data_IF_196559564244
#
_entry.id   IF_196559564244
#
_cell.length_a   1.000
_cell.length_b   1.000
_cell.length_c   1.000
_cell.angle_alpha   90.00
_cell.angle_beta   90.00
_cell.angle_gamma   90.00
#
_symmetry.space_group_name_H-M   'P 1'
#
loop_
_entity.id
_entity.type
_entity.pdbx_description
1 polymer ?
#
# COMPACT_ATOMS: atom_id res chain seq x y z
N UNK A 1 39.85 -1.91 -2.64
CA UNK A 1 38.92 -2.61 -3.20
C UNK A 1 37.97 -3.16 -1.51
N UNK A 2 38.44 -3.80 -0.98
CA UNK A 2 37.73 -4.09 0.19
C UNK A 2 37.29 -2.55 1.04
N UNK A 3 38.14 -1.38 0.88
CA UNK A 3 37.48 -0.25 1.74
C UNK A 3 36.29 0.46 1.24
N UNK A 4 36.05 0.23 -0.06
CA UNK A 4 34.89 0.71 -1.02
C UNK A 4 33.55 -0.02 -0.82
N UNK A 5 33.60 -1.76 -0.33
CA UNK A 5 32.38 -2.01 0.06
C UNK A 5 31.77 -1.79 1.57
N UNK A 6 32.67 -1.92 2.09
CA UNK A 6 32.74 -1.35 3.86
C UNK A 6 32.06 0.47 3.84
N UNK A 7 32.26 0.91 2.93
CA UNK A 7 31.58 2.36 2.93
C UNK A 7 30.00 2.33 2.18
N UNK A 8 30.42 1.56 1.61
CA UNK A 8 28.51 1.10 0.75
C UNK A 8 27.80 0.74 1.90
N UNK A 9 27.81 -0.28 2.71
CA UNK A 9 27.36 -0.97 3.80
C UNK A 9 26.84 -0.05 4.56
N UNK A 10 27.81 0.93 5.16
CA UNK A 10 26.75 1.88 5.91
C UNK A 10 26.24 3.11 5.85
N UNK A 11 26.26 3.21 4.22
CA UNK A 11 25.53 3.99 3.91
C UNK A 11 24.23 3.53 2.60
N UNK A 12 24.14 2.23 2.58
CA UNK A 12 22.95 1.11 2.00
C UNK A 12 21.60 1.73 2.50
N UNK A 13 20.72 1.91 1.86
CA UNK A 13 19.27 1.51 1.93
C UNK A 13 19.00 0.19 2.36
N UNK A 14 18.80 -0.30 3.47
CA UNK A 14 18.36 -1.39 3.89
C UNK A 14 17.24 -2.14 3.47
N UNK A 15 16.10 -1.36 3.26
CA UNK A 15 15.29 -1.34 2.91
C UNK A 15 13.98 -0.44 2.80
N UNK A 16 13.04 -0.69 1.77
CA UNK A 16 11.46 -0.04 2.09
C UNK A 16 10.84 -0.69 3.05
N UNK A 17 10.39 -0.22 4.63
CA UNK A 17 9.90 -0.78 5.15
C UNK A 17 7.97 -0.68 5.73
N UNK A 18 7.91 0.33 4.62
CA UNK A 18 6.17 0.02 4.37
C UNK A 18 5.25 1.43 3.50
N UNK A 19 4.33 1.54 3.10
CA UNK A 19 3.44 2.33 2.67
C UNK A 19 2.68 3.02 3.89
N UNK A 20 2.75 3.95 4.31
CA UNK A 20 1.54 4.65 4.98
C UNK A 20 0.21 5.54 4.37
N UNK A 21 -0.62 5.05 4.84
CA UNK A 21 -2.10 5.54 4.14
C UNK A 21 -3.09 6.15 5.73
N UNK A 22 -3.16 6.85 5.29
CA UNK A 22 -4.49 7.20 6.22
C UNK A 22 -5.92 7.39 5.49
N UNK A 23 -6.77 6.68 6.74
CA UNK A 23 -8.18 6.03 6.02
C UNK A 23 -8.88 6.39 7.12
N UNK A 24 -10.06 7.03 6.54
CA UNK A 24 -11.41 7.27 7.62
C UNK A 24 -11.70 6.29 8.70
N UNK A 25 -11.92 4.90 7.47
CA UNK A 25 -12.60 3.81 8.03
C UNK A 25 -11.37 2.45 8.26
N UNK A 26 -10.64 2.42 9.03
CA UNK A 26 -9.96 1.38 9.08
C UNK A 26 -10.02 0.34 9.11
N UNK A 27 -11.88 -0.45 9.69
CA UNK A 27 -12.24 -2.06 9.46
C UNK A 27 -12.52 -2.05 7.90
N UNK A 28 -12.84 -1.35 7.22
CA UNK A 28 -13.08 -1.24 5.69
C UNK A 28 -12.02 -1.35 4.77
N UNK A 29 -10.63 -0.58 5.27
CA UNK A 29 -9.56 -0.84 4.51
C UNK A 29 -8.77 -2.00 4.84
N UNK A 30 -9.25 -2.24 5.74
CA UNK A 30 -8.54 -3.67 6.58
C UNK A 30 -9.35 -5.00 5.57
N UNK A 31 -10.35 -4.83 5.00
CA UNK A 31 -10.97 -5.76 4.87
C UNK A 31 -11.11 -5.79 3.19
N UNK A 32 -10.55 -4.84 2.94
CA UNK A 32 -10.18 -4.77 1.38
C UNK A 32 -9.03 -5.32 1.37
N UNK A 33 -7.83 -4.89 1.76
CA UNK A 33 -6.77 -5.16 1.97
C UNK A 33 -6.45 -6.62 1.83
N UNK A 34 -7.21 -7.51 2.96
CA UNK A 34 -7.22 -8.73 3.32
C UNK A 34 -7.53 -9.68 2.01
N UNK A 35 -8.64 -9.40 1.51
CA UNK A 35 -9.47 -9.73 0.29
C UNK A 35 -8.67 -9.36 -0.94
N UNK A 36 -7.80 -8.44 -1.37
CA UNK A 36 -6.66 -8.80 -2.01
C UNK A 36 -5.25 -9.84 -1.61
N UNK A 37 -4.97 -10.28 -0.72
CA UNK A 37 -4.71 -10.63 -0.17
C UNK A 37 -3.54 -10.91 0.71
N UNK A 38 -3.49 -9.28 1.51
CA UNK A 38 -2.39 -8.91 2.51
C UNK A 38 -3.11 -10.03 4.11
N UNK A 39 -2.31 -9.81 4.85
CA UNK A 39 -2.30 -10.84 6.04
C UNK A 39 -2.25 -9.53 7.26
N UNK A 40 -3.45 -9.51 8.09
CA UNK A 40 -3.10 -8.41 8.69
C UNK A 40 -2.29 -9.02 10.26
N UNK A 41 -1.34 -8.34 9.82
CA UNK A 41 -0.04 -8.26 11.84
C UNK A 41 -0.68 -8.19 12.81
N UNK A 42 -0.97 -7.06 13.22
CA UNK A 42 -1.66 -6.32 14.41
C UNK A 42 -2.19 -4.54 14.12
N UNK A 43 -2.46 -4.77 15.26
CA UNK A 43 -3.51 -2.98 15.42
C UNK A 43 -3.04 -2.83 16.72
N UNK A 44 -2.94 -0.98 17.01
CA UNK A 44 -2.76 -0.43 17.81
C UNK A 44 -2.74 0.68 18.15
N UNK A 45 -2.90 0.96 19.27
CA UNK A 45 -3.45 2.69 19.42
C UNK A 45 -1.67 3.41 19.93
N UNK A 46 -1.72 4.57 19.00
CA UNK A 46 -0.15 4.56 19.06
C UNK A 46 -0.67 6.43 19.66
N UNK A 47 -0.26 6.48 20.85
CA UNK A 47 -0.85 7.59 21.40
C UNK A 47 0.71 8.70 22.62
N UNK A 48 0.91 9.29 22.92
CA UNK A 48 1.83 9.73 24.38
C UNK A 48 2.59 10.96 23.20
N UNK A 49 3.68 11.35 24.13
CA UNK A 49 4.67 12.05 24.00
C UNK A 49 5.73 11.94 22.52
N UNK A 50 5.71 10.80 23.07
CA UNK A 50 6.56 10.40 22.02
C UNK A 50 6.13 10.11 20.74
N UNK A 51 5.39 10.13 20.67
CA UNK A 51 4.45 10.10 19.03
C UNK A 51 4.28 11.13 18.36
N UNK A 52 3.92 12.71 19.20
CA UNK A 52 4.25 13.69 18.55
C UNK A 52 5.72 14.38 18.16
N UNK A 53 6.31 13.85 19.07
CA UNK A 53 7.76 14.32 19.08
C UNK A 53 8.42 13.70 17.33
N UNK A 54 7.75 12.39 17.17
CA UNK A 54 8.40 12.18 15.54
C UNK A 54 7.32 12.41 14.60
N UNK A 55 6.16 13.26 14.81
CA UNK A 55 5.11 13.67 13.63
C UNK A 55 5.07 15.19 13.50
N UNK A 56 5.97 15.92 14.60
CA UNK A 56 5.26 16.93 15.03
C UNK A 56 3.65 16.80 15.17
N UNK A 57 2.91 16.52 15.32
CA UNK A 57 1.35 16.42 15.96
C UNK A 57 1.36 16.35 17.39
N UNK A 58 1.03 17.86 18.01
CA UNK A 58 0.70 17.59 19.46
C UNK A 58 -0.59 16.82 19.89
N UNK A 59 -0.47 16.08 20.85
CA UNK A 59 -1.75 15.00 21.48
C UNK A 59 -2.46 13.93 20.36
N UNK A 60 -1.30 13.61 19.94
CA UNK A 60 -1.29 12.54 18.86
C UNK A 60 -2.02 10.94 19.49
N UNK A 61 -3.60 11.01 18.68
CA UNK A 61 -3.65 9.53 18.72
C UNK A 61 -4.56 8.62 17.58
N UNK A 62 -4.08 7.93 16.99
CA UNK A 62 -3.73 7.07 15.70
C UNK A 62 -4.02 5.74 15.86
N UNK A 63 -5.51 5.02 15.39
CA UNK A 63 -5.38 3.58 15.37
C UNK A 63 -4.56 3.56 14.76
N UNK A 64 -3.78 2.27 14.55
CA UNK A 64 -3.26 1.48 12.82
C UNK A 64 -3.18 0.38 12.82
N UNK A 65 -3.12 -0.26 11.61
CA UNK A 65 -3.04 -1.58 11.21
C UNK A 65 -2.02 -1.54 10.74
N UNK A 66 -1.54 -2.90 10.42
CA UNK A 66 -0.29 -3.20 9.85
C UNK A 66 -0.37 -4.66 9.15
N UNK A 67 -0.07 -4.36 8.45
CA UNK A 67 -0.90 -5.83 6.69
C UNK A 67 0.28 -6.08 6.16
N UNK A 68 1.10 -7.46 6.12
CA UNK A 68 1.82 -7.70 5.23
C UNK A 68 1.51 -8.37 4.25
N UNK A 69 2.31 -8.80 2.86
CA UNK A 69 2.32 -9.44 1.54
C UNK A 69 2.77 -11.01 2.19
N UNK A 70 2.11 -12.01 1.04
CA UNK A 70 2.10 -13.09 1.60
C UNK A 70 4.01 -13.48 1.69
N UNK A 71 4.44 -12.79 0.80
CA UNK A 71 6.07 -13.08 1.11
C UNK A 71 6.71 -12.51 1.96
N UNK A 72 5.93 -11.60 3.17
CA UNK A 72 6.54 -11.43 3.95
C UNK A 72 7.32 -9.90 4.19
N UNK A 73 7.78 -9.58 2.66
CA UNK A 73 8.63 -8.26 2.35
C UNK A 73 7.80 -7.30 2.25
N UNK A 74 6.75 -6.72 2.33
CA UNK A 74 5.85 -5.50 1.92
C UNK A 74 5.51 -5.53 2.64
N UNK A 75 4.99 -3.97 3.53
CA UNK A 75 3.48 -3.71 4.63
C UNK A 75 2.92 -2.38 3.75
N UNK A 76 2.04 -2.25 4.65
CA UNK A 76 1.01 -0.97 4.49
C UNK A 76 0.59 -1.28 5.99
N UNK A 77 1.21 0.15 6.29
CA UNK A 77 0.50 0.99 7.42
C UNK A 77 -0.75 1.57 7.19
N UNK A 78 -1.58 0.97 7.72
CA UNK A 78 -3.19 2.00 7.30
C UNK A 78 -3.05 2.90 8.89
N UNK A 79 -3.59 3.89 8.97
CA UNK A 79 -3.88 5.21 10.11
C UNK A 79 -4.87 5.60 10.12
N UNK A 80 -5.39 5.44 11.07
CA UNK A 80 -7.11 6.54 11.61
C UNK A 80 -6.65 7.65 12.49
N UNK A 81 -6.51 8.75 12.10
CA UNK A 81 -6.53 10.11 13.33
C UNK A 81 -7.60 10.16 14.02
N UNK A 82 -7.70 9.72 14.92
CA UNK A 82 -8.93 10.21 16.05
C UNK A 82 -8.46 11.80 16.09
N UNK A 83 -7.44 11.81 16.69
CA UNK A 83 -6.44 13.55 17.14
C UNK A 83 -5.12 13.55 16.64
N UNK A 84 -5.41 14.52 16.12
CA UNK A 84 -5.49 15.85 15.62
C UNK A 84 -6.39 15.53 14.41
N UNK A 85 -7.36 15.76 14.03
CA UNK A 85 -8.71 15.65 13.06
C UNK A 85 -7.74 15.72 11.72
N UNK A 86 -7.79 14.80 10.56
CA UNK A 86 -7.41 14.66 9.29
C UNK A 86 -7.76 16.18 8.37
N UNK A 87 -6.86 17.02 7.59
CA UNK A 87 -7.07 18.02 7.16
C UNK A 87 -6.43 18.27 5.76
N UNK A 88 -6.54 17.33 5.35
CA UNK A 88 -6.54 17.30 3.96
C UNK A 88 -6.58 15.92 3.26
N UNK A 89 -7.08 15.81 1.96
CA UNK A 89 -7.91 14.51 1.27
C UNK A 89 -7.12 14.80 0.00
N UNK A 90 -6.20 13.75 -0.49
CA UNK A 90 -5.70 13.14 -1.41
C UNK A 90 -5.77 11.81 -1.98
N UNK A 91 -7.23 11.63 -1.70
CA UNK A 91 -8.17 10.28 -2.42
C UNK A 91 -8.95 10.82 -3.75
N UNK A 92 -8.86 9.80 -4.42
CA UNK A 92 -9.58 10.59 -6.22
C UNK A 92 -9.07 11.65 -6.41
N UNK A 93 -7.43 11.30 -6.56
CA UNK A 93 -6.81 12.37 -7.03
C UNK A 93 -6.27 11.75 -8.77
N UNK A 94 -6.69 12.76 -9.54
CA UNK A 94 -6.25 12.13 -11.11
C UNK A 94 -4.78 11.10 -10.83
N UNK A 95 -4.76 10.30 -11.92
CA UNK A 95 -3.36 9.64 -11.93
C UNK A 95 -2.48 10.39 -12.36
N UNK A 96 -2.13 11.51 -12.80
CA UNK A 96 -1.06 12.32 -13.10
C UNK A 96 -1.22 13.53 -12.06
N UNK A 97 -1.73 13.42 -10.82
CA UNK A 97 -1.37 14.37 -9.75
C UNK A 97 -0.26 14.04 -9.20
N UNK A 98 0.62 15.00 -8.68
CA UNK A 98 1.78 15.00 -7.96
C UNK A 98 1.62 14.73 -6.65
N UNK A 99 2.76 13.65 -6.41
CA UNK A 99 3.26 13.10 -5.14
C UNK A 99 2.95 12.04 -5.12
N UNK A 100 2.70 11.02 -3.53
CA UNK A 100 2.60 9.93 -3.44
C UNK A 100 1.00 9.79 -4.33
N UNK A 101 1.16 8.61 -4.91
CA UNK A 101 -0.38 8.63 -5.48
C UNK A 101 -0.84 6.63 -5.55
N UNK A 102 -0.21 6.18 -5.56
CA UNK A 102 -0.62 4.49 -5.51
C UNK A 102 0.46 3.59 -4.87
N UNK A 103 -0.44 2.16 -4.88
CA UNK A 103 0.79 1.18 -4.80
C UNK A 103 0.07 0.27 -5.44
N UNK A 104 1.32 -0.17 -5.99
CA UNK A 104 0.45 -1.31 -6.78
C UNK A 104 1.05 -3.21 -6.29
N UNK A 105 0.62 -4.14 -6.71
CA UNK A 105 0.87 -5.21 -6.67
C UNK A 105 0.40 -5.96 -7.39
N UNK A 106 1.27 -7.08 -7.12
CA UNK A 106 1.52 -8.12 -8.46
C UNK A 106 0.76 -9.21 -7.72
N UNK A 107 -0.34 -9.88 -8.69
CA UNK A 107 -1.12 -10.69 -8.54
C UNK A 107 -0.97 -12.04 -9.53
N UNK A 108 -1.67 -13.17 -9.04
CA UNK A 108 -1.52 -14.18 -9.36
C UNK A 108 -2.61 -14.63 -10.97
N UNK A 109 -3.76 -13.82 -10.54
CA UNK A 109 -5.18 -13.89 -11.72
C UNK A 109 -5.33 -12.59 -11.87
N UNK A 110 -5.18 -11.70 -12.40
CA UNK A 110 -6.15 -10.68 -12.28
C UNK A 110 -7.33 -10.28 -12.52
N UNK A 111 -7.94 -10.96 -13.35
CA UNK A 111 -9.47 -11.85 -13.14
C UNK A 111 -10.25 -11.75 -12.17
N UNK A 112 -9.81 -12.78 -11.65
CA UNK A 112 -10.22 -13.33 -10.74
C UNK A 112 -10.23 -12.27 -9.08
N UNK A 113 -8.60 -11.82 -9.43
CA UNK A 113 -8.43 -10.35 -8.32
C UNK A 113 -9.57 -9.59 -8.10
N UNK A 114 -10.18 -8.87 -9.40
CA UNK A 114 -10.73 -7.88 -10.00
C UNK A 114 -11.75 -8.51 -9.60
N UNK A 115 -12.76 -9.76 -9.48
CA UNK A 115 -13.86 -9.77 -9.58
C UNK A 115 -14.11 -10.13 -7.89
N UNK A 116 -12.90 -10.29 -7.28
CA UNK A 116 -13.44 -10.67 -5.69
C UNK A 116 -13.29 -9.11 -5.07
N UNK A 117 -12.51 -8.13 -5.74
CA UNK A 117 -12.27 -6.44 -5.24
C UNK A 117 -13.65 -6.05 -5.53
N UNK A 118 -13.83 -5.94 -6.72
CA UNK A 118 -15.31 -5.20 -7.44
C UNK A 118 -16.92 -5.78 -5.99
N UNK A 119 -16.50 -6.76 -5.88
CA UNK A 119 -17.62 -7.27 -4.30
C UNK A 119 -17.35 -6.41 -3.78
N UNK A 120 -16.11 -6.03 -2.86
CA UNK A 120 -15.67 -4.59 -2.19
C UNK A 120 -15.94 -3.60 -2.58
N UNK A 121 -16.06 -3.30 -3.82
CA UNK A 121 -16.69 -1.90 -4.35
C UNK A 121 -15.43 -1.37 -5.25
N UNK A 122 -14.84 -1.84 -5.26
CA UNK A 122 -13.34 -1.28 -6.29
C UNK A 122 -14.18 -1.18 -8.10
N UNK A 123 -13.66 0.15 -8.51
CA UNK A 123 -13.97 0.43 -9.75
C UNK A 123 -12.79 0.49 -10.24
N UNK A 124 -12.57 -0.03 -11.67
CA UNK A 124 -11.71 -0.14 -12.61
C UNK A 124 -11.47 1.91 -13.15
N UNK A 125 -10.31 2.73 -13.24
CA UNK A 125 -10.14 3.52 -13.56
C UNK A 125 -10.04 3.72 -15.08
N UNK A 126 -9.75 2.59 -15.55
CA UNK A 126 -9.67 2.45 -17.34
C UNK A 126 -9.71 1.04 -17.63
N UNK A 127 -9.30 0.27 -18.48
CA UNK A 127 -9.09 -1.02 -18.39
C UNK A 127 -8.17 -2.04 -18.25
N UNK A 128 -8.26 -3.41 -18.25
CA UNK A 128 -7.36 -4.44 -18.32
C UNK A 128 -6.86 -4.73 -19.48
N UNK A 129 -5.46 -4.07 -19.50
CA UNK A 129 -4.60 -3.86 -20.74
C UNK A 129 -3.52 -4.75 -20.61
N UNK A 130 -3.16 -5.94 -22.05
CA UNK A 130 -1.92 -6.56 -21.89
C UNK A 130 -0.95 -5.45 -22.53
N UNK A 131 -0.05 -5.86 -21.37
CA UNK A 131 1.73 -5.35 -22.59
C UNK A 131 2.45 -6.09 -22.90
N UNK A 132 2.44 -6.27 -24.28
CA UNK A 132 3.13 -7.52 -24.61
C UNK A 132 2.87 -8.70 -24.56
N UNK A 133 3.54 -9.51 -24.60
CA UNK A 133 3.44 -10.80 -23.91
C UNK A 133 4.17 -11.29 -22.00
N UNK A 134 4.14 -9.69 -21.67
CA UNK A 134 4.74 -9.79 -20.41
C UNK A 134 3.75 -10.07 -19.95
N UNK A 135 2.83 -8.77 -19.35
CA UNK A 135 2.05 -7.78 -18.58
C UNK A 135 0.51 -8.47 -18.74
N UNK A 136 -0.54 -8.42 -17.49
CA UNK A 136 -1.87 -7.47 -17.86
C UNK A 136 -1.97 -6.94 -16.61
N UNK A 137 -2.15 -5.37 -17.18
CA UNK A 137 -2.07 -4.23 -15.90
C UNK A 137 -3.78 -3.48 -15.54
N UNK A 138 -4.14 -3.27 -14.88
CA UNK A 138 -4.47 -2.50 -14.61
C UNK A 138 -4.72 -1.20 -13.53
N UNK A 139 -5.41 -0.27 -13.07
CA UNK A 139 -5.54 0.81 -12.12
C UNK A 139 -7.13 0.39 -11.71
N UNK A 140 -7.41 0.66 -10.24
CA UNK A 140 -8.81 0.56 -9.41
C UNK A 140 -8.56 1.56 -8.71
N UNK A 141 -9.67 2.16 -8.12
CA UNK A 141 -10.44 3.03 -6.94
C UNK A 141 -10.74 2.24 -5.85
N UNK A 142 -9.64 1.48 -4.85
CA UNK A 142 -10.34 0.61 -3.68
C UNK A 142 -10.98 1.51 -2.48
N UNK A 143 -10.67 1.08 -1.49
CA UNK A 143 -11.13 1.81 -0.19
C UNK A 143 -11.32 3.32 -0.35
N UNK A 144 -12.22 4.13 0.02
CA UNK A 144 -12.10 5.65 -0.23
C UNK A 144 -11.85 6.51 -1.36
N UNK A 145 -11.73 5.56 -2.39
CA UNK A 145 -11.28 6.03 -3.88
C UNK A 145 -9.94 6.27 -3.70
N UNK A 146 -8.81 5.54 -3.21
CA UNK A 146 -7.47 5.05 -2.80
C UNK A 146 -7.16 4.41 -4.30
N UNK A 147 -6.24 4.92 -5.09
CA UNK A 147 -5.40 4.38 -6.95
C UNK A 147 -4.64 3.16 -6.10
N UNK A 148 -5.05 2.01 -6.75
CA UNK A 148 -4.27 0.97 -6.45
C UNK A 148 -3.91 0.33 -8.15
N UNK A 149 -2.92 -0.07 -7.85
CA UNK A 149 -2.34 -1.00 -9.49
C UNK A 149 -2.50 -2.26 -9.14
N UNK A 150 -2.69 -3.23 -10.59
CA UNK A 150 -2.50 -4.84 -10.40
C UNK A 150 -2.26 -4.90 -11.53
N UNK A 151 -1.02 -5.93 -11.53
CA UNK A 151 -0.22 -6.43 -12.47
C UNK A 151 -0.51 -7.54 -12.07
N UNK A 152 -0.36 -8.62 -13.58
CA UNK A 152 -0.32 -9.76 -13.86
C UNK A 152 1.20 -10.69 -14.62
N UNK A 153 2.33 -11.15 -14.40
CA UNK A 153 2.92 -11.20 -15.41
C UNK A 153 2.94 -12.73 -16.16
N UNK A 154 2.71 -12.64 -17.40
CA UNK A 154 2.23 -13.70 -17.98
C UNK A 154 3.31 -14.71 -18.33
N UNK A 155 4.94 -14.28 -18.23
CA UNK A 155 6.05 -15.05 -18.22
C UNK A 155 6.09 -15.53 -17.44
N UNK A 156 6.36 -16.97 -17.04
CA UNK A 156 6.94 -17.46 -15.67
C UNK A 156 9.04 -17.00 -16.10
N UNK A 157 9.41 -16.49 -14.61
CA UNK A 157 10.36 -16.62 -14.59
C UNK A 157 11.49 -17.63 -15.49
N UNK A 158 12.33 -17.15 -15.72
CA UNK A 158 13.00 -18.60 -15.93
C UNK A 158 13.54 -19.35 -14.83
N UNK A 159 13.01 -20.40 -14.95
CA UNK A 159 13.50 -21.31 -14.37
C UNK A 159 15.39 -21.42 -13.88
N UNK A 160 15.73 -20.99 -12.87
CA UNK A 160 17.38 -20.85 -12.80
C UNK A 160 17.57 -22.49 -12.77
#
# INVERSE_FOLDING_TARGET
MLGHERERDDMTLKRMDNVGIVVESLDAAISFFVELGLKLEGRAMIEGEWAGRVTGLESQRVEIAMLVTPDGHSRLELSRFLTPPVIADHRNAPVNALGYLRVMFTVNDIDKTLDRLRRRGAELVGEVVQYEAAYRLCYIRGPEGLLIGLAEELTSPDPA
#
